data_IF_489560963582
#
_entry.id   IF_489560963582
#
_cell.length_a   1.000
_cell.length_b   1.000
_cell.length_c   1.000
_cell.angle_alpha   90.00
_cell.angle_beta   90.00
_cell.angle_gamma   90.00
#
_symmetry.space_group_name_H-M   'P 1'
#
loop_
_entity.id
_entity.type
_entity.pdbx_description
1 polymer ?
#
# COMPACT_ATOMS: atom_id res chain seq x y z
N UNK A 1 -22.80 -3.44 -17.49
CA UNK A 1 -22.38 -3.06 -16.28
C UNK A 1 -22.16 -4.59 -15.25
N UNK A 2 -21.11 -4.70 -14.85
CA UNK A 2 -20.84 -5.62 -13.80
C UNK A 2 -21.74 -5.35 -12.42
N UNK A 3 -22.26 -6.49 -12.06
CA UNK A 3 -22.77 -6.23 -10.90
C UNK A 3 -21.43 -6.91 -9.76
N UNK A 4 -20.46 -6.53 -9.96
CA UNK A 4 -19.19 -7.01 -9.02
C UNK A 4 -19.52 -5.54 -8.34
N UNK A 5 -19.91 -4.54 -8.84
CA UNK A 5 -19.72 -3.03 -8.04
C UNK A 5 -20.88 -2.40 -7.76
N UNK A 6 -21.80 -3.23 -7.89
CA UNK A 6 -23.44 -2.40 -7.43
C UNK A 6 -23.65 -2.66 -6.01
N UNK A 7 -22.89 -3.06 -4.97
CA UNK A 7 -22.63 -3.20 -3.62
C UNK A 7 -21.69 -2.14 -3.23
N UNK A 8 -21.10 -1.39 -3.50
CA UNK A 8 -20.31 -0.49 -3.12
C UNK A 8 -20.67 0.59 -2.17
N UNK A 9 -22.05 0.82 -2.24
CA UNK A 9 -22.81 1.72 -1.15
C UNK A 9 -23.15 1.16 0.03
N UNK A 10 -23.11 -0.20 0.33
CA UNK A 10 -24.11 -0.91 1.40
C UNK A 10 -22.86 -0.41 2.83
N UNK A 11 -22.05 -0.30 2.92
CA UNK A 11 -21.35 0.22 3.91
C UNK A 11 -20.53 -1.23 5.17
N UNK A 12 -21.41 -2.39 4.74
CA UNK A 12 -20.69 -3.67 5.01
C UNK A 12 -19.33 -4.74 4.95
N UNK A 13 -18.25 -4.22 5.62
CA UNK A 13 -17.36 -4.93 6.06
C UNK A 13 -17.10 -6.24 5.81
N UNK A 14 -18.60 -6.98 6.59
CA UNK A 14 -18.52 -8.37 6.33
C UNK A 14 -18.54 -9.18 4.61
N UNK A 15 -19.77 -8.05 4.11
CA UNK A 15 -19.85 -8.65 2.55
C UNK A 15 -19.05 -8.14 2.06
N UNK A 16 -17.69 -7.32 2.22
CA UNK A 16 -16.55 -7.20 1.35
C UNK A 16 -15.56 -7.63 1.36
N UNK A 17 -15.38 -8.16 3.00
CA UNK A 17 -14.47 -9.21 3.11
C UNK A 17 -14.93 -10.94 2.36
N UNK A 18 -16.19 -11.04 2.49
CA UNK A 18 -16.77 -12.30 2.12
C UNK A 18 -16.69 -12.29 0.76
N UNK A 19 -16.90 -11.20 -0.39
CA UNK A 19 -16.48 -10.83 -1.53
C UNK A 19 -15.04 -11.35 -1.98
N UNK A 20 -13.86 -10.67 -1.18
CA UNK A 20 -12.33 -10.28 -2.00
C UNK A 20 -12.21 -11.47 -1.40
N UNK A 21 -12.57 -12.34 0.00
CA UNK A 21 -11.50 -13.56 0.46
C UNK A 21 -12.28 -14.97 -0.26
N UNK A 22 -12.80 -14.95 -1.84
CA UNK A 22 -13.61 -15.90 -2.11
C UNK A 22 -12.83 -16.14 -3.30
N UNK A 23 -12.98 -17.24 -3.88
CA UNK A 23 -11.68 -17.78 -5.29
C UNK A 23 -12.49 -17.14 -6.43
N UNK A 24 -13.33 -16.51 -6.62
CA UNK A 24 -13.98 -15.49 -7.94
C UNK A 24 -13.61 -14.63 -7.96
N UNK A 25 -13.15 -14.16 -6.65
CA UNK A 25 -12.32 -12.70 -6.58
C UNK A 25 -12.06 -11.86 -7.89
N UNK A 26 -11.03 -12.68 -8.41
CA UNK A 26 -10.29 -12.63 -9.63
C UNK A 26 -11.15 -12.36 -11.07
N UNK A 27 -12.60 -12.83 -11.07
CA UNK A 27 -13.07 -12.97 -12.19
C UNK A 27 -13.91 -11.70 -12.61
N UNK A 28 -13.82 -10.97 -12.18
CA UNK A 28 -14.28 -9.18 -12.04
C UNK A 28 -13.46 -8.46 -13.19
N UNK A 29 -14.60 -8.15 -14.12
CA UNK A 29 -13.89 -7.15 -15.31
C UNK A 29 -14.57 -5.89 -14.82
N UNK A 30 -13.53 -4.72 -14.79
CA UNK A 30 -14.01 -3.23 -14.27
C UNK A 30 -13.13 -1.91 -15.10
N UNK A 31 -13.35 -0.75 -14.75
CA UNK A 31 -12.66 0.44 -15.03
C UNK A 31 -11.72 0.60 -14.10
N UNK A 32 -10.67 0.90 -14.21
CA UNK A 32 -9.42 1.44 -13.27
C UNK A 32 -10.48 2.63 -12.40
N UNK A 33 -10.67 3.37 -12.35
CA UNK A 33 -11.75 3.60 -11.20
C UNK A 33 -12.93 3.28 -10.65
N UNK A 34 -13.22 2.11 -11.02
CA UNK A 34 -14.09 1.13 -10.21
C UNK A 34 -13.27 0.04 -8.98
N UNK A 35 -12.22 -0.12 -9.58
CA UNK A 35 -11.63 -0.73 -8.30
C UNK A 35 -10.86 -0.18 -7.77
N UNK A 36 -10.18 1.20 -8.15
CA UNK A 36 -10.09 2.51 -6.95
C UNK A 36 -11.12 2.81 -5.87
N UNK A 37 -12.29 3.00 -6.36
CA UNK A 37 -13.54 3.14 -5.42
C UNK A 37 -13.54 2.00 -4.48
N UNK A 38 -13.66 0.77 -4.90
CA UNK A 38 -13.47 -0.53 -4.36
C UNK A 38 -12.49 -0.85 -2.99
N UNK A 39 -11.21 -0.23 -3.79
CA UNK A 39 -10.06 -0.36 -2.61
C UNK A 39 -10.15 0.63 -1.52
N UNK A 40 -10.92 2.03 -2.12
CA UNK A 40 -10.75 2.91 -1.16
C UNK A 40 -11.77 2.63 -0.59
N UNK A 41 -13.26 2.42 -0.57
CA UNK A 41 -14.27 2.11 0.48
C UNK A 41 -13.62 0.83 1.09
N UNK A 42 -13.05 0.01 1.06
CA UNK A 42 -12.52 -1.21 1.92
C UNK A 42 -11.73 -0.55 2.97
N UNK A 43 -10.67 0.10 2.71
CA UNK A 43 -9.94 0.72 3.40
C UNK A 43 -11.07 1.58 4.43
N UNK A 44 -11.32 2.47 3.76
CA UNK A 44 -12.19 3.03 4.65
C UNK A 44 -13.31 2.67 6.10
N UNK A 45 -13.55 1.69 5.61
CA UNK A 45 -14.48 0.99 6.30
C UNK A 45 -13.86 0.36 7.09
N UNK A 46 -12.56 -0.47 7.12
CA UNK A 46 -11.73 -1.34 7.86
C UNK A 46 -11.35 0.34 8.98
N UNK A 47 -11.16 1.72 8.54
CA UNK A 47 -10.36 2.97 9.26
C UNK A 47 -11.60 3.57 9.69
N UNK A 48 -12.92 3.00 9.78
CA UNK A 48 -14.17 3.86 10.39
C UNK A 48 -13.97 3.37 11.99
N UNK A 49 -13.88 2.19 12.46
CA UNK A 49 -14.04 1.60 13.36
C UNK A 49 -12.91 0.39 13.75
N UNK A 50 -11.59 0.48 14.17
CA UNK A 50 -10.86 -0.44 13.93
C UNK A 50 -10.65 -1.43 15.44
N UNK A 51 -11.48 -0.96 16.30
CA UNK A 51 -11.20 -1.27 17.91
C UNK A 51 -12.38 -1.84 17.60
N UNK A 52 -13.67 -2.19 16.93
CA UNK A 52 -14.69 -2.96 16.90
C UNK A 52 -14.71 -4.19 15.42
N UNK A 53 -13.22 -4.06 15.42
CA UNK A 53 -12.95 -5.91 14.60
C UNK A 53 -12.77 -6.76 15.34
N UNK A 54 -12.87 -7.43 15.30
CA UNK A 54 -12.61 -9.07 16.01
C UNK A 54 -11.51 -9.23 15.37
N UNK A 55 -10.54 -10.10 16.06
CA UNK A 55 -9.50 -11.21 15.78
C UNK A 55 -10.01 -11.80 14.65
N UNK A 56 -11.17 -12.68 14.36
CA UNK A 56 -11.70 -13.04 13.29
C UNK A 56 -11.65 -12.70 11.60
N UNK A 57 -12.70 -11.33 12.25
CA UNK A 57 -12.15 -10.81 10.76
C UNK A 57 -10.95 -9.94 10.58
N UNK A 58 -10.01 -9.32 11.43
CA UNK A 58 -8.76 -9.25 10.82
C UNK A 58 -8.04 -10.42 10.11
N UNK A 59 -8.15 -11.82 10.10
CA UNK A 59 -7.64 -12.87 9.59
C UNK A 59 -8.28 -12.79 8.26
N UNK A 60 -9.75 -12.16 8.67
CA UNK A 60 -10.37 -12.25 6.95
C UNK A 60 -10.18 -11.16 6.14
N UNK A 61 -9.78 -9.59 6.45
CA UNK A 61 -9.54 -8.82 6.36
C UNK A 61 -7.88 -8.90 5.57
N UNK A 62 -7.59 -9.54 6.08
CA UNK A 62 -5.54 -9.66 5.69
C UNK A 62 -5.50 -10.83 4.40
N UNK A 63 -6.66 -12.00 4.42
CA UNK A 63 -6.71 -12.30 3.20
C UNK A 63 -7.69 -11.41 1.99
N UNK A 64 -8.55 -10.72 2.51
CA UNK A 64 -9.70 -9.90 1.50
C UNK A 64 -9.44 -9.00 0.76
N UNK A 65 -8.10 -8.50 1.67
CA UNK A 65 -6.98 -6.80 0.93
C UNK A 65 -6.43 -7.21 -0.33
N UNK A 66 -5.01 -8.07 0.39
CA UNK A 66 -4.52 -8.49 -0.73
C UNK A 66 -5.23 -8.96 -2.34
N UNK A 67 -6.50 -9.79 -1.88
CA UNK A 67 -6.86 -10.63 -2.69
C UNK A 67 -7.69 -9.61 -3.71
N UNK A 68 -8.15 -8.57 -3.22
CA UNK A 68 -8.93 -7.61 -3.85
C UNK A 68 -7.84 -6.78 -5.14
N UNK A 69 -6.54 -6.36 -3.94
CA UNK A 69 -5.43 -5.53 -4.95
C UNK A 69 -4.91 -6.08 -6.00
N UNK A 70 -4.79 -7.73 -5.55
CA UNK A 70 -4.69 -8.43 -7.31
C UNK A 70 -5.55 -8.78 -8.21
N UNK A 71 -6.64 -8.67 -7.64
CA UNK A 71 -7.87 -8.82 -8.46
C UNK A 71 -8.21 -7.90 -9.39
N UNK A 72 -7.99 -6.30 -8.92
CA UNK A 72 -7.97 -4.99 -9.28
C UNK A 72 -6.35 -4.94 -10.31
N UNK A 73 -5.04 -5.36 -9.77
CA UNK A 73 -4.45 -5.43 -10.65
C UNK A 73 -4.58 -6.27 -12.06
N UNK A 74 -4.50 -7.65 -11.92
CA UNK A 74 -5.52 -8.21 -13.28
C UNK A 74 -6.30 -7.71 -13.90
N UNK A 75 -7.23 -6.97 -13.39
CA UNK A 75 -8.27 -6.51 -14.45
C UNK A 75 -7.97 -5.15 -15.26
N UNK A 76 -6.98 -4.56 -14.73
CA UNK A 76 -6.36 -3.09 -14.89
C UNK A 76 -5.07 -2.77 -16.10
N UNK A 77 -4.62 -3.91 -15.83
CA UNK A 77 -3.31 -4.17 -16.62
C UNK A 77 -1.94 -3.24 -15.64
N UNK A 78 -0.85 -2.70 -16.29
CA UNK A 78 0.55 -2.45 -15.45
C UNK A 78 0.37 -0.73 -14.67
N UNK A 79 -0.44 -1.14 -13.33
CA UNK A 79 -0.99 -0.16 -12.76
C UNK A 79 -0.43 -0.90 -11.28
N UNK A 80 0.48 -1.37 -11.40
CA UNK A 80 1.24 -1.91 -10.21
C UNK A 80 1.72 -1.30 -9.22
N UNK A 81 2.48 -0.30 -9.43
CA UNK A 81 3.18 1.12 -8.58
C UNK A 81 1.36 1.67 -8.16
N UNK A 82 0.13 1.89 -8.39
CA UNK A 82 -0.97 2.62 -7.70
C UNK A 82 -1.52 1.72 -6.74
N UNK A 83 -1.33 0.44 -7.45
CA UNK A 83 -1.75 -0.53 -6.36
C UNK A 83 -0.90 -1.03 -5.11
N UNK A 84 0.54 -0.83 -5.07
CA UNK A 84 1.19 -0.83 -3.80
C UNK A 84 1.15 -0.01 -3.33
N UNK A 85 0.88 1.85 -3.35
CA UNK A 85 1.20 2.78 -2.92
C UNK A 85 -0.33 2.23 -1.91
N UNK A 86 -0.78 1.97 -2.69
CA UNK A 86 -2.14 1.42 -1.47
C UNK A 86 -2.13 0.79 -0.19
N UNK A 87 -1.44 -0.47 -0.83
CA UNK A 87 -1.38 -1.23 0.18
C UNK A 87 -0.22 -0.84 1.47
N UNK A 88 0.81 -0.35 0.80
CA UNK A 88 1.71 0.43 1.76
C UNK A 88 0.89 1.49 2.95
N UNK A 89 0.28 1.85 2.28
CA UNK A 89 -0.31 3.16 3.26
C UNK A 89 -1.16 2.45 3.85
N UNK A 90 -2.05 1.53 3.15
CA UNK A 90 -3.15 1.08 4.26
C UNK A 90 -2.69 0.61 5.62
N UNK A 91 -1.61 -0.60 5.28
CA UNK A 91 -0.92 -1.59 6.30
C UNK A 91 -0.56 -0.53 7.05
N UNK A 92 0.57 0.56 6.51
CA UNK A 92 1.13 1.68 7.60
C UNK A 92 -0.09 1.98 8.37
N UNK A 93 -0.94 2.82 8.05
CA UNK A 93 -1.93 3.15 9.11
C UNK A 93 -2.89 2.21 10.07
N UNK A 94 -2.61 0.74 9.68
CA UNK A 94 -3.16 -0.16 10.22
C UNK A 94 -2.49 -0.12 11.22
N UNK A 95 -0.71 -0.51 10.73
CA UNK A 95 0.00 -0.20 12.61
C UNK A 95 0.51 0.36 13.20
N UNK A 96 0.22 1.87 12.55
CA UNK A 96 0.25 2.87 13.42
C UNK A 96 -1.36 2.63 14.80
N UNK A 97 -2.13 2.34 14.27
CA UNK A 97 -3.37 2.78 14.92
C UNK A 97 -3.61 1.51 15.53
N UNK A 98 -3.28 0.51 15.20
CA UNK A 98 -3.74 -0.93 16.04
C UNK A 98 -2.52 -1.38 16.36
N UNK A 99 -1.01 -1.64 16.14
CA UNK A 99 0.04 -1.92 16.36
C UNK A 99 0.21 -3.25 15.45
N UNK A 100 1.27 -3.95 15.89
CA UNK A 100 1.87 -5.23 15.18
C UNK A 100 0.74 -6.47 15.98
N UNK A 101 0.57 -7.18 14.92
CA UNK A 101 -0.28 -8.75 15.89
C UNK A 101 0.45 -10.07 15.09
N UNK A 102 0.92 -10.85 15.94
CA UNK A 102 1.57 -12.57 15.66
C UNK A 102 -0.05 -13.13 15.00
N UNK A 103 0.40 -14.14 13.80
CA UNK A 103 -0.73 -14.51 13.16
C UNK A 103 -1.58 -13.80 12.53
N UNK A 104 -1.44 -12.61 11.96
CA UNK A 104 -2.07 -11.23 10.84
C UNK A 104 -1.32 -11.25 10.00
N UNK A 105 -0.63 -11.25 8.71
CA UNK A 105 0.13 -10.72 8.00
C UNK A 105 -0.03 -9.42 7.89
N UNK A 106 -1.54 -8.74 7.67
CA UNK A 106 -1.36 -7.55 7.19
C UNK A 106 -1.06 -6.55 8.76
N UNK A 107 -0.96 -7.01 9.61
CA UNK A 107 0.12 -6.15 11.09
C UNK A 107 1.61 -6.39 10.64
N UNK A 108 2.07 -7.12 10.10
CA UNK A 108 3.70 -6.87 9.52
C UNK A 108 4.21 -5.98 9.22
N UNK A 109 5.12 -5.19 9.74
CA UNK A 109 6.03 -4.28 9.56
C UNK A 109 6.75 -4.24 8.38
N UNK A 110 7.19 -5.71 8.15
CA UNK A 110 8.31 -6.14 7.42
C UNK A 110 8.27 -5.88 5.56
N UNK A 111 7.19 -6.30 5.22
CA UNK A 111 6.38 -6.24 3.82
C UNK A 111 6.21 -5.14 3.70
N UNK A 112 5.96 -3.86 4.45
CA UNK A 112 5.78 -2.71 3.82
C UNK A 112 7.42 -2.07 3.41
N UNK A 113 8.34 -2.02 4.59
CA UNK A 113 9.24 -1.83 4.18
C UNK A 113 10.10 -2.56 2.76
N UNK A 114 9.90 -3.83 2.79
CA UNK A 114 10.86 -4.93 1.48
C UNK A 114 9.90 -4.17 0.18
N UNK A 115 8.60 -3.98 0.37
CA UNK A 115 7.92 -3.53 -1.15
C UNK A 115 8.20 -2.39 -1.51
N UNK A 116 8.02 -0.91 -0.57
CA UNK A 116 8.42 0.38 -0.85
C UNK A 116 10.24 0.15 -1.41
N UNK A 117 10.99 -1.01 -0.84
CA UNK A 117 12.06 -0.02 -1.02
C UNK A 117 12.32 -1.11 -2.92
N UNK A 118 11.86 -2.34 -2.77
CA UNK A 118 11.57 -3.37 -4.14
C UNK A 118 11.47 -2.13 -4.88
N UNK A 119 10.02 -1.48 -4.86
CA UNK A 119 9.59 -0.27 -6.06
C UNK A 119 10.90 0.98 -5.78
N UNK A 120 11.43 1.49 -5.76
CA UNK A 120 12.71 2.36 -5.55
C UNK A 120 12.81 2.41 -7.37
N UNK A 121 12.50 4.05 -7.87
CA UNK A 121 12.66 4.03 -9.12
C UNK A 121 14.47 4.07 -9.90
N UNK A 122 15.27 3.78 -8.45
CA UNK A 122 16.92 4.43 -8.84
C UNK A 122 17.19 3.86 -7.24
N UNK A 123 18.50 3.95 -7.36
CA UNK A 123 19.65 3.92 -6.11
C UNK A 123 19.69 5.11 -5.53
N UNK A 124 19.75 5.03 -3.72
CA UNK A 124 20.73 5.60 -3.02
C UNK A 124 21.24 6.97 -3.83
N UNK A 125 22.84 6.76 -4.31
CA UNK A 125 23.88 6.82 -4.56
C UNK A 125 23.18 7.65 -6.29
N UNK A 126 22.32 7.22 -6.58
CA UNK A 126 22.00 8.15 -8.30
C UNK A 126 20.69 9.28 -7.62
N UNK A 127 20.38 8.62 -6.64
CA UNK A 127 18.98 10.05 -6.43
C UNK A 127 20.10 11.08 -5.42
N UNK A 128 21.06 11.47 -4.64
CA UNK A 128 22.04 11.83 -3.93
C UNK A 128 22.53 12.58 -5.19
N UNK A 129 23.10 12.18 -6.09
CA UNK A 129 23.58 12.94 -7.38
C UNK A 129 22.46 14.05 -7.93
N UNK A 130 20.90 13.51 -8.54
CA UNK A 130 20.01 13.97 -9.01
C UNK A 130 19.51 15.01 -7.94
N UNK A 131 19.09 14.39 -6.56
CA UNK A 131 18.21 15.25 -5.71
C UNK A 131 18.83 17.02 -5.88
N UNK A 132 19.65 17.23 -5.44
CA UNK A 132 20.18 18.83 -5.24
C UNK A 132 20.05 19.33 -6.44
N UNK A 133 19.92 18.47 -7.37
CA UNK A 133 19.87 19.72 -9.22
C UNK A 133 18.52 19.48 -9.17
N UNK A 134 17.09 19.12 -8.84
CA UNK A 134 16.16 18.53 -9.49
C UNK A 134 15.12 19.14 -9.76
N UNK A 135 15.64 20.86 -9.89
CA UNK A 135 14.95 21.80 -10.94
C UNK A 135 15.57 22.10 -11.83
N UNK A 136 16.44 22.19 -12.51
CA UNK A 136 17.26 21.82 -14.06
C UNK A 136 17.02 20.44 -14.06
N UNK A 137 16.19 19.26 -13.79
CA UNK A 137 16.12 17.73 -14.55
C UNK A 137 15.03 17.78 -15.30
N UNK A 138 15.52 16.67 -16.27
CA UNK A 138 14.14 16.60 -17.11
C UNK A 138 13.07 16.01 -16.51
N UNK A 139 11.42 16.34 -16.87
CA UNK A 139 10.14 15.79 -16.17
C UNK A 139 10.33 14.54 -15.35
N UNK A 140 10.64 13.13 -16.40
CA UNK A 140 10.89 11.50 -16.12
C UNK A 140 11.67 11.43 -14.49
N UNK A 141 12.98 12.37 -14.50
CA UNK A 141 13.80 12.61 -13.54
C UNK A 141 13.64 13.10 -12.29
N UNK A 142 12.59 13.71 -12.20
CA UNK A 142 11.68 14.92 -11.29
C UNK A 142 10.83 13.83 -10.98
N UNK A 143 9.83 12.93 -11.72
CA UNK A 143 9.14 11.94 -11.42
C UNK A 143 9.49 10.92 -9.95
N UNK A 144 10.62 10.76 -11.15
CA UNK A 144 10.91 9.35 -9.90
C UNK A 144 11.71 9.66 -8.68
N UNK A 145 12.15 10.67 -8.49
CA UNK A 145 12.73 11.43 -6.99
C UNK A 145 11.55 11.44 -6.12
N UNK A 146 10.28 12.55 -7.20
CA UNK A 146 9.10 11.88 -6.44
C UNK A 146 8.81 10.92 -5.74
N UNK A 147 8.47 9.88 -6.80
CA UNK A 147 8.23 8.53 -6.67
C UNK A 147 8.61 7.91 -5.40
N UNK A 148 10.23 8.54 -5.23
CA UNK A 148 11.00 7.58 -4.43
C UNK A 148 10.79 8.62 -2.96
N UNK A 149 10.47 9.54 -2.80
CA UNK A 149 9.97 10.16 -1.70
C UNK A 149 8.40 9.70 -1.62
N UNK A 150 7.68 9.52 -2.40
CA UNK A 150 6.07 8.59 -2.29
C UNK A 150 6.25 7.44 -1.18
N UNK A 151 7.21 6.73 -1.48
CA UNK A 151 7.21 5.83 -1.39
C UNK A 151 8.23 5.13 0.17
N UNK A 152 8.79 6.10 0.70
CA UNK A 152 9.32 6.32 1.85
C UNK A 152 8.31 6.63 2.78
N UNK A 153 6.82 7.89 2.02
CA UNK A 153 6.54 8.04 3.58
C UNK A 153 5.74 7.29 4.32
N UNK A 154 4.76 6.23 4.03
CA UNK A 154 4.45 4.93 4.85
C UNK A 154 5.50 4.47 5.45
N UNK A 155 6.51 4.34 5.32
CA UNK A 155 7.80 3.81 5.58
C UNK A 155 8.25 4.29 6.76
N UNK A 156 8.25 5.36 7.08
CA UNK A 156 8.74 6.39 8.17
C UNK A 156 7.98 6.33 9.13
N UNK A 157 6.35 5.85 9.26
CA UNK A 157 5.74 6.22 10.62
C UNK A 157 6.02 4.94 11.79
N UNK A 158 6.02 3.47 10.54
CA UNK A 158 7.04 2.45 10.83
C UNK A 158 8.07 2.48 11.71
N UNK A 159 8.88 3.59 11.13
CA UNK A 159 10.55 3.27 11.78
C UNK A 159 10.81 2.81 13.05
N UNK A 160 9.97 2.94 14.29
CA UNK A 160 10.42 2.55 15.13
C UNK A 160 10.04 1.17 15.38
N UNK A 161 9.32 0.56 14.53
CA UNK A 161 9.23 -1.18 14.21
C UNK A 161 10.02 -1.88 13.34
N UNK A 162 10.69 -1.25 13.02
CA UNK A 162 11.47 -1.78 11.68
C UNK A 162 13.40 -1.56 12.14
N UNK A 163 13.58 -1.33 13.30
CA UNK A 163 14.91 -1.22 13.47
C UNK A 163 16.18 -2.27 13.11
N UNK A 164 15.18 -3.55 13.64
CA UNK A 164 15.52 -4.55 13.76
C UNK A 164 15.70 -5.50 11.98
N UNK A 165 15.08 -4.91 11.45
CA UNK A 165 14.95 -5.48 9.45
C UNK A 165 16.30 -5.47 9.24
N UNK A 166 16.39 -6.71 8.38
CA UNK A 166 17.76 -7.24 7.75
C UNK A 166 17.94 -5.81 7.08
N UNK A 167 16.90 -4.95 6.17
CA UNK A 167 17.41 -3.91 5.31
C UNK A 167 16.85 -2.95 5.48
N UNK A 168 16.90 -2.20 6.93
CA UNK A 168 16.69 -1.00 8.04
C UNK A 168 17.67 -0.13 7.39
N UNK A 169 19.01 -0.30 7.34
CA UNK A 169 20.03 0.19 6.64
C UNK A 169 19.95 0.69 4.96
N UNK A 170 19.01 0.01 4.34
CA UNK A 170 18.77 0.02 2.57
C UNK A 170 17.99 1.69 2.90
N UNK A 171 16.83 1.79 3.98
CA UNK A 171 15.90 2.63 4.50
C UNK A 171 16.92 3.58 4.83
N UNK A 172 17.60 3.88 5.91
CA UNK A 172 18.62 5.14 6.39
C UNK A 172 18.95 5.38 5.20
N UNK A 173 19.93 4.73 3.56
CA UNK A 173 20.09 5.77 3.37
C UNK A 173 19.34 6.87 2.47
N UNK A 174 18.26 6.05 2.00
CA UNK A 174 17.32 6.99 1.46
C UNK A 174 16.62 8.05 2.37
N UNK A 175 16.58 7.72 3.53
CA UNK A 175 15.84 8.81 4.58
C UNK A 175 16.75 9.99 4.90
N UNK A 176 18.09 9.72 4.81
CA UNK A 176 19.45 10.91 4.71
C UNK A 176 19.11 11.90 3.42
N UNK A 177 18.61 11.25 2.69
CA UNK A 177 18.03 12.02 1.50
C UNK A 177 17.12 12.92 1.53
N UNK A 178 15.66 12.39 2.43
CA UNK A 178 14.66 13.13 2.14
C UNK A 178 13.96 14.19 2.08
N UNK A 179 14.94 15.11 3.18
CA UNK A 179 15.00 16.35 2.87
C UNK A 179 15.58 17.26 1.73
N UNK A 180 16.10 16.57 0.83
CA UNK A 180 16.62 16.91 -0.67
C UNK A 180 15.85 16.35 -1.57
N UNK A 181 15.24 15.37 -1.55
CA UNK A 181 13.92 15.29 -2.83
C UNK A 181 12.78 16.56 -3.38
N UNK A 182 12.44 16.26 -4.06
CA UNK A 182 11.56 16.90 -4.88
C UNK A 182 10.16 17.43 -4.31
#
# INVERSE_FOLDING_TARGET
>A
MSALFDDLDRLDIDAHVRRWSGPEAGRGGGAVSQWMAAAQQFAARVQADPDGVTDKQWRAIAQAWPALLAAAERATGPQHHEWLMRDLWFRSWLLERVGPREDVPLFDPGPVLDGALDAMPMSPEEAAVLAPRWRELERPQILSLRTARRLLAPVRSLAPLLGDHPRWSEYEAWERLSGSLP
#
